data_IF_141323451634
#
_entry.id   IF_141323451634
#
_cell.length_a   1.000
_cell.length_b   1.000
_cell.length_c   1.000
_cell.angle_alpha   90.00
_cell.angle_beta   90.00
_cell.angle_gamma   90.00
#
_symmetry.space_group_name_H-M   'P 1'
#
loop_
_entity.id
_entity.type
_entity.pdbx_description
1 polymer ?
#
# COMPACT_ATOMS: atom_id res chain seq x y z
N UNK A 1 16.14 -17.24 31.62
CA UNK A 1 15.47 -19.10 31.74
C UNK A 1 16.91 -18.94 30.96
N UNK A 2 17.09 -19.16 29.59
CA UNK A 2 18.34 -20.12 29.08
C UNK A 2 19.92 -19.66 29.81
N UNK A 3 19.83 -18.89 31.09
CA UNK A 3 21.03 -18.63 31.91
C UNK A 3 21.13 -19.76 32.62
N UNK A 4 19.51 -20.51 33.45
CA UNK A 4 19.40 -21.03 34.15
C UNK A 4 19.23 -22.93 34.24
N UNK A 5 18.98 -22.91 33.02
CA UNK A 5 19.12 -24.59 32.48
C UNK A 5 19.42 -25.17 31.13
N UNK A 6 19.58 -26.23 30.85
CA UNK A 6 20.23 -26.67 29.78
C UNK A 6 19.09 -26.49 28.41
N UNK A 7 20.02 -25.71 27.65
CA UNK A 7 18.94 -25.71 26.61
C UNK A 7 17.78 -26.44 25.99
N UNK A 8 18.23 -27.78 26.22
CA UNK A 8 17.73 -29.29 26.18
C UNK A 8 16.04 -29.54 26.72
N UNK A 9 16.42 -28.92 28.14
CA UNK A 9 14.82 -29.00 28.76
C UNK A 9 13.81 -27.59 28.33
N UNK A 10 13.96 -26.36 27.96
CA UNK A 10 13.40 -25.49 27.51
C UNK A 10 12.97 -25.42 26.14
N UNK A 11 11.71 -25.46 26.51
CA UNK A 11 10.28 -25.88 25.37
C UNK A 11 10.56 -24.12 24.64
N UNK A 12 10.40 -24.30 23.20
CA UNK A 12 10.57 -23.16 22.25
C UNK A 12 9.48 -22.16 23.02
N UNK A 13 9.38 -21.07 22.30
CA UNK A 13 8.00 -20.14 22.75
C UNK A 13 6.45 -21.23 22.49
N UNK A 14 6.42 -21.26 21.38
CA UNK A 14 5.01 -22.38 20.63
C UNK A 14 4.59 -23.48 21.25
N UNK A 15 5.44 -23.93 21.74
CA UNK A 15 5.52 -25.16 22.82
C UNK A 15 4.77 -24.46 24.02
N UNK A 16 5.35 -23.64 24.61
CA UNK A 16 4.75 -22.63 26.02
C UNK A 16 3.68 -22.43 25.69
N UNK A 17 3.15 -21.79 24.96
CA UNK A 17 1.49 -21.12 23.72
C UNK A 17 0.85 -22.45 23.86
N UNK A 18 1.05 -23.49 23.48
CA UNK A 18 0.59 -24.46 22.97
C UNK A 18 0.14 -25.09 24.56
N UNK A 19 0.82 -25.43 25.38
CA UNK A 19 0.63 -25.91 27.30
C UNK A 19 -0.03 -25.00 27.75
N UNK A 20 -0.04 -24.02 27.78
CA UNK A 20 -0.94 -23.18 28.50
C UNK A 20 -2.48 -23.23 27.68
N UNK A 21 -2.58 -22.89 26.30
CA UNK A 21 -3.58 -23.00 25.78
C UNK A 21 -4.85 -24.32 26.27
N UNK A 22 -3.61 -25.87 26.21
CA UNK A 22 -4.13 -26.98 27.03
C UNK A 22 -4.73 -27.18 28.43
N UNK A 23 -3.92 -26.03 28.84
CA UNK A 23 -4.08 -26.07 30.41
C UNK A 23 -3.40 -26.79 31.49
N UNK A 24 -2.09 -27.22 30.49
CA UNK A 24 -1.07 -28.07 31.39
C UNK A 24 -0.04 -27.95 32.02
N UNK A 25 0.00 -26.11 32.33
CA UNK A 25 0.63 -25.26 32.78
C UNK A 25 -0.08 -24.50 34.20
N UNK A 26 0.44 -24.43 35.36
CA UNK A 26 -0.30 -23.93 36.09
C UNK A 26 -0.31 -22.45 35.93
N UNK A 27 -0.61 -21.88 35.41
CA UNK A 27 -0.20 -20.48 34.94
C UNK A 27 -1.52 -20.26 34.11
N UNK A 28 -2.50 -19.31 34.24
CA UNK A 28 -3.90 -18.88 33.85
C UNK A 28 -3.74 -18.19 32.51
N UNK A 29 -3.83 -18.29 31.21
CA UNK A 29 -4.16 -16.95 30.46
C UNK A 29 -4.51 -16.15 30.27
N UNK A 30 -5.17 -15.57 31.78
CA UNK A 30 -5.77 -14.32 32.10
C UNK A 30 -4.48 -13.67 33.11
N UNK A 31 -3.65 -14.29 33.68
CA UNK A 31 -2.45 -13.94 34.48
C UNK A 31 -1.25 -13.13 33.30
N UNK A 32 -1.30 -13.34 32.30
CA UNK A 32 -0.54 -13.08 31.40
C UNK A 32 -0.19 -11.50 31.27
N UNK A 33 0.36 -10.84 31.17
CA UNK A 33 -0.08 -9.05 31.42
C UNK A 33 -0.50 -8.87 29.58
N UNK A 34 -0.43 -9.13 28.44
CA UNK A 34 -0.73 -8.92 26.99
C UNK A 34 -2.08 -9.48 26.75
N UNK A 35 -2.56 -10.59 27.81
CA UNK A 35 -3.73 -11.49 27.00
C UNK A 35 -4.78 -10.34 27.11
N UNK A 36 -4.66 -9.01 27.91
CA UNK A 36 -6.28 -8.12 27.90
C UNK A 36 -5.98 -7.26 26.66
N UNK A 37 -4.50 -7.15 26.44
CA UNK A 37 -4.81 -6.08 25.33
C UNK A 37 -4.42 -6.50 23.94
N UNK A 38 -4.59 -8.01 23.44
CA UNK A 38 -4.71 -8.20 22.48
C UNK A 38 -6.09 -8.26 21.68
N UNK A 39 -6.03 -6.63 21.03
CA UNK A 39 -6.90 -6.41 19.75
C UNK A 39 -7.22 -7.71 18.99
N UNK A 40 -8.56 -8.15 19.34
CA UNK A 40 -9.49 -8.91 18.22
C UNK A 40 -8.81 -8.35 17.13
N UNK A 41 -7.70 -9.82 15.98
CA UNK A 41 -7.42 -9.40 14.68
C UNK A 41 -8.54 -9.15 13.69
N UNK A 42 -8.82 -8.10 13.38
CA UNK A 42 -9.78 -7.58 12.41
C UNK A 42 -9.67 -8.71 11.40
N UNK A 43 -11.10 -9.70 10.90
CA UNK A 43 -10.73 -10.67 9.94
C UNK A 43 -10.25 -10.10 8.89
N UNK A 44 -9.37 -10.45 8.19
CA UNK A 44 -8.80 -9.87 6.69
C UNK A 44 -10.50 -9.68 6.23
N UNK A 45 -10.11 -8.52 5.69
CA UNK A 45 -11.44 -8.44 4.49
C UNK A 45 -10.89 -8.93 3.17
N UNK A 46 -11.43 -10.16 3.20
CA UNK A 46 -11.46 -11.07 1.89
C UNK A 46 -11.57 -10.21 1.07
N UNK A 47 -12.38 -9.72 0.26
CA UNK A 47 -12.71 -9.18 -1.07
C UNK A 47 -12.58 -7.36 -0.74
N UNK A 48 -11.97 -7.12 -1.09
CA UNK A 48 -11.78 -5.68 -1.70
C UNK A 48 -11.81 -5.47 -3.20
N UNK A 49 -12.96 -5.31 -4.39
CA UNK A 49 -13.25 -5.03 -5.46
C UNK A 49 -12.25 -4.61 -5.88
N UNK A 50 -11.43 -4.52 -6.95
CA UNK A 50 -10.18 -4.10 -7.81
C UNK A 50 -11.13 -2.82 -8.34
N UNK A 51 -11.14 -1.62 -8.35
CA UNK A 51 -11.64 -0.48 -8.83
C UNK A 51 -11.71 -0.30 -10.26
N UNK A 52 -10.90 -0.82 -10.96
CA UNK A 52 -10.49 -0.56 -12.34
C UNK A 52 -9.98 -2.27 -12.89
N UNK A 53 -9.13 -2.30 -14.19
CA UNK A 53 -8.18 -2.96 -14.16
C UNK A 53 -7.07 -3.75 -13.37
N UNK A 54 -7.00 -5.01 -13.24
CA UNK A 54 -5.26 -5.54 -12.41
C UNK A 54 -4.19 -5.09 -12.82
N UNK A 55 -3.25 -5.06 -12.01
CA UNK A 55 -1.76 -5.07 -12.64
C UNK A 55 -1.71 -6.29 -12.99
N UNK A 56 -2.18 -7.52 -12.71
CA UNK A 56 -1.93 -8.66 -13.93
C UNK A 56 -2.19 -8.46 -15.32
N UNK A 57 -2.97 -7.74 -15.89
CA UNK A 57 -3.38 -6.73 -17.38
C UNK A 57 -2.07 -6.68 -17.47
N UNK A 58 -1.31 -5.72 -16.82
CA UNK A 58 -0.42 -5.00 -17.35
C UNK A 58 0.96 -5.47 -18.14
N UNK A 59 1.22 -4.62 -19.17
CA UNK A 59 1.94 -5.46 -20.44
C UNK A 59 3.48 -5.65 -19.66
N UNK A 60 4.22 -6.61 -20.32
CA UNK A 60 5.24 -7.06 -19.85
C UNK A 60 6.47 -5.68 -19.87
N UNK A 61 6.06 -4.63 -20.79
CA UNK A 61 7.15 -3.42 -20.87
C UNK A 61 6.84 -2.20 -19.92
N UNK A 62 5.83 -2.53 -19.31
CA UNK A 62 5.51 -1.54 -17.75
C UNK A 62 6.35 -2.59 -16.87
N UNK A 63 6.04 -4.01 -16.65
CA UNK A 63 6.90 -4.51 -15.55
C UNK A 63 8.30 -4.42 -15.89
N UNK A 64 8.87 -4.75 -16.80
CA UNK A 64 10.53 -4.70 -17.14
C UNK A 64 11.03 -3.37 -16.57
N UNK A 65 10.51 -2.50 -16.35
CA UNK A 65 11.31 -0.88 -16.40
C UNK A 65 12.43 -0.42 -16.93
N UNK A 66 12.01 -0.73 -18.27
CA UNK A 66 13.26 -0.48 -19.48
C UNK A 66 12.51 0.56 -20.41
N UNK A 67 11.29 1.02 -19.92
CA UNK A 67 10.38 1.75 -20.85
C UNK A 67 10.31 2.78 -19.84
N UNK A 68 10.67 4.51 -20.02
CA UNK A 68 10.28 5.31 -19.79
C UNK A 68 8.28 5.90 -20.10
N UNK A 69 7.86 6.78 -18.83
CA UNK A 69 6.74 6.68 -18.96
C UNK A 69 5.52 5.75 -18.40
N UNK A 70 6.23 4.78 -17.40
CA UNK A 70 5.09 3.95 -16.49
C UNK A 70 5.57 4.83 -14.96
N UNK A 71 4.36 4.97 -14.07
CA UNK A 71 4.13 5.44 -13.03
C UNK A 71 3.28 4.62 -12.16
N UNK A 72 4.10 4.72 -10.94
CA UNK A 72 3.27 4.22 -9.56
C UNK A 72 2.91 5.75 -8.94
N UNK A 73 1.58 5.28 -8.24
CA UNK A 73 0.85 6.71 -7.75
C UNK A 73 0.71 6.25 -6.12
N UNK A 74 0.75 6.88 -4.84
CA UNK A 74 0.02 6.78 -3.82
C UNK A 74 -0.09 8.27 -2.96
N UNK A 75 -0.65 7.84 -2.22
CA UNK A 75 -1.06 9.33 -0.87
C UNK A 75 -0.65 8.90 -0.10
N UNK A 76 0.44 10.30 0.62
CA UNK A 76 1.04 10.24 2.11
C UNK A 76 0.02 10.96 2.85
N UNK A 77 -0.30 10.54 3.95
CA UNK A 77 -0.53 11.19 5.25
C UNK A 77 0.22 11.35 6.42
N UNK A 78 -0.15 12.48 6.48
CA UNK A 78 1.17 12.95 8.16
C UNK A 78 -0.04 11.91 9.00
N UNK A 79 0.20 13.25 10.00
CA UNK A 79 -0.79 12.17 10.78
C UNK A 79 -2.11 12.70 11.13
N UNK A 80 -2.76 11.62 11.13
CA UNK A 80 -4.15 10.89 11.02
C UNK A 80 -5.34 11.61 11.70
N UNK A 81 -5.23 13.23 11.58
CA UNK A 81 -6.35 14.06 11.96
C UNK A 81 -7.58 14.12 10.96
N UNK A 82 -8.88 14.31 11.29
CA UNK A 82 -9.80 14.70 10.60
C UNK A 82 -9.30 15.75 10.01
N UNK A 83 -9.98 16.08 8.54
CA UNK A 83 -9.22 17.24 7.27
C UNK A 83 -8.03 17.69 7.05
N UNK A 84 -6.54 16.66 7.71
CA UNK A 84 -5.39 16.91 7.27
C UNK A 84 -4.97 17.02 6.09
N UNK A 85 -4.13 17.98 5.17
CA UNK A 85 -4.14 17.54 3.70
C UNK A 85 -3.09 16.38 3.53
N UNK A 86 -3.10 15.85 2.53
CA UNK A 86 -2.41 14.86 1.80
C UNK A 86 -1.14 15.21 0.91
N UNK A 87 -0.17 14.21 0.43
CA UNK A 87 0.16 14.54 -0.22
C UNK A 87 0.01 13.48 -1.87
N UNK A 88 -0.43 13.65 -3.08
CA UNK A 88 -0.39 12.87 -3.54
C UNK A 88 0.53 12.72 -4.56
N UNK A 89 1.36 11.43 -4.14
CA UNK A 89 3.04 11.01 -5.11
C UNK A 89 3.01 10.22 -6.26
N UNK A 90 3.75 10.76 -7.38
CA UNK A 90 3.38 9.63 -8.34
C UNK A 90 5.27 9.69 -8.77
N UNK A 91 5.98 8.63 -9.11
CA UNK A 91 7.34 7.88 -9.30
C UNK A 91 7.49 7.32 -10.52
N UNK A 92 8.12 7.61 -11.57
CA UNK A 92 8.49 7.40 -12.99
C UNK A 92 9.10 6.47 -12.35
N UNK A 93 9.14 4.63 -12.75
CA UNK A 93 9.59 3.83 -12.72
C UNK A 93 10.83 3.12 -13.32
N UNK A 94 11.45 4.11 -14.40
CA UNK A 94 12.81 3.71 -14.86
C UNK A 94 13.82 4.80 -14.04
N UNK A 95 13.81 6.25 -13.93
CA UNK A 95 14.16 6.98 -13.92
C UNK A 95 13.94 7.03 -12.41
N UNK A 96 13.41 6.97 -11.73
CA UNK A 96 12.73 7.39 -10.16
C UNK A 96 12.47 8.64 -10.33
N UNK A 97 11.98 9.15 -11.62
CA UNK A 97 11.79 10.86 -11.17
C UNK A 97 9.98 10.93 -10.39
N UNK A 98 10.27 12.08 -9.45
CA UNK A 98 9.33 11.91 -8.39
C UNK A 98 8.52 13.50 -8.39
N UNK A 99 7.40 13.28 -8.53
CA UNK A 99 6.33 14.59 -8.66
C UNK A 99 4.95 13.79 -7.38
N UNK A 100 5.46 15.30 -6.64
CA UNK A 100 4.25 15.18 -5.73
C UNK A 100 3.64 16.71 -5.36
N UNK A 101 2.29 16.35 -5.36
CA UNK A 101 1.45 17.75 -5.43
C UNK A 101 0.26 17.82 -3.89
N UNK A 102 0.53 18.18 -3.39
CA UNK A 102 -0.49 18.59 -2.30
C UNK A 102 -2.07 18.45 -2.86
N UNK A 103 -2.61 17.65 -1.56
CA UNK A 103 -3.99 17.81 -1.84
C UNK A 103 -4.68 17.82 -0.43
N UNK A 104 -6.22 18.47 -0.70
CA UNK A 104 -6.65 18.90 0.51
C UNK A 104 -7.91 17.52 1.23
N UNK A 105 -7.02 16.22 1.87
CA UNK A 105 -7.02 15.12 2.22
C UNK A 105 -7.01 14.05 1.40
N UNK A 106 -7.04 12.38 1.86
CA UNK A 106 -7.12 11.46 1.08
C UNK A 106 -8.09 11.13 0.30
N UNK A 107 -8.90 11.98 -0.18
CA UNK A 107 -10.01 11.81 -1.23
C UNK A 107 -9.59 12.06 -2.27
N UNK A 108 -11.26 11.31 -3.06
CA UNK A 108 -11.22 11.18 -4.71
C UNK A 108 -10.84 12.66 -5.35
N UNK A 109 -12.00 13.63 -5.05
CA UNK A 109 -11.79 14.86 -5.37
C UNK A 109 -10.15 15.52 -5.57
N UNK A 110 -9.43 15.35 -4.12
CA UNK A 110 -8.17 15.60 -4.47
C UNK A 110 -7.14 15.00 -5.21
N UNK A 111 -7.22 13.50 -5.39
CA UNK A 111 -6.20 12.88 -6.36
C UNK A 111 -6.69 13.39 -7.86
N UNK A 112 -8.58 13.45 -8.23
CA UNK A 112 -9.05 13.88 -9.91
C UNK A 112 -8.18 15.25 -9.99
N UNK A 113 -8.31 16.47 -8.84
CA UNK A 113 -7.62 17.24 -9.06
C UNK A 113 -6.23 17.38 -9.18
N UNK A 114 -5.28 16.40 -8.71
CA UNK A 114 -4.25 16.66 -8.96
C UNK A 114 -3.71 16.45 -10.00
N UNK A 115 -4.13 14.99 -10.57
CA UNK A 115 -4.02 14.32 -12.44
C UNK A 115 -4.48 15.83 -13.10
N UNK A 116 -5.70 16.66 -12.91
CA UNK A 116 -6.06 17.08 -14.14
C UNK A 116 -4.74 18.38 -13.65
N UNK A 117 -4.48 18.94 -12.88
CA UNK A 117 -3.13 19.48 -12.34
C UNK A 117 -1.99 19.19 -13.39
N UNK A 118 -2.03 18.00 -13.56
CA UNK A 118 -0.64 17.22 -14.33
C UNK A 118 -0.99 17.59 -15.96
N UNK A 119 -2.16 16.90 -16.57
CA UNK A 119 -2.51 16.85 -17.41
C UNK A 119 -2.92 18.24 -18.14
N UNK A 120 -3.34 19.69 -17.48
CA UNK A 120 -3.28 20.68 -17.86
C UNK A 120 -1.33 21.40 -17.82
N UNK A 121 -0.62 20.68 -16.89
CA UNK A 121 0.39 21.00 -16.98
C UNK A 121 1.67 20.47 -18.67
N UNK A 122 0.92 18.93 -18.56
CA UNK A 122 1.79 18.22 -19.61
C UNK A 122 0.99 18.51 -20.98
N UNK A 123 -0.20 19.17 -21.06
CA UNK A 123 -1.03 19.09 -22.31
C UNK A 123 -0.71 18.46 -23.02
N UNK A 124 -0.62 18.64 -24.35
CA UNK A 124 -0.39 17.43 -25.74
C UNK A 124 -0.10 15.74 -25.41
N UNK A 125 1.30 16.48 -24.62
CA UNK A 125 2.30 15.29 -24.34
C UNK A 125 2.06 14.38 -22.58
N UNK A 126 0.88 14.69 -22.43
CA UNK A 126 0.33 13.99 -21.15
C UNK A 126 0.43 12.63 -21.51
N UNK A 127 -0.35 12.02 -22.17
CA UNK A 127 -0.30 10.66 -22.94
C UNK A 127 0.90 9.89 -23.07
N UNK A 128 2.15 10.90 -23.94
CA UNK A 128 3.19 10.20 -23.89
C UNK A 128 3.94 10.56 -22.84
N UNK A 129 3.95 11.46 -22.23
CA UNK A 129 4.72 11.09 -20.35
C UNK A 129 4.32 10.53 -19.60
N UNK A 130 2.64 9.89 -19.68
CA UNK A 130 1.98 9.11 -18.65
C UNK A 130 1.47 7.88 -19.45
N UNK A 131 2.42 7.06 -20.00
CA UNK A 131 1.49 5.76 -20.97
C UNK A 131 0.85 5.04 -19.78
N UNK A 132 1.25 4.92 -18.55
CA UNK A 132 0.49 3.81 -17.69
C UNK A 132 0.67 4.14 -16.05
N UNK A 133 0.10 4.46 -15.59
CA UNK A 133 -0.30 4.23 -13.69
C UNK A 133 -0.43 3.68 -13.18
N UNK A 134 0.19 2.70 -12.23
CA UNK A 134 0.19 1.88 -11.32
C UNK A 134 -0.73 2.08 -9.69
N UNK A 135 -1.65 1.85 -9.43
CA UNK A 135 -1.77 2.71 -8.12
C UNK A 135 -2.60 1.80 -7.42
N UNK A 136 -2.77 1.64 -5.93
CA UNK A 136 -3.40 0.84 -5.03
C UNK A 136 -4.59 1.21 -4.99
N UNK A 137 -5.50 0.17 -4.58
CA UNK A 137 -6.72 -0.20 -4.21
C UNK A 137 -7.74 0.75 -3.03
N UNK A 138 -6.70 1.95 -2.94
CA UNK A 138 -7.61 2.94 -1.90
C UNK A 138 -8.57 3.58 -2.69
N UNK A 139 -9.64 4.34 -2.03
CA UNK A 139 -10.91 4.40 -1.97
C UNK A 139 -10.76 6.07 -3.06
N UNK A 140 -9.68 6.62 -2.67
CA UNK A 140 -9.30 7.78 -3.12
C UNK A 140 -8.66 7.79 -4.87
N UNK A 141 -8.15 6.56 -5.21
CA UNK A 141 -8.40 6.09 -6.45
C UNK A 141 -9.18 5.67 -7.67
N UNK A 142 -10.85 5.66 -6.85
CA UNK A 142 -12.12 4.99 -7.38
C UNK A 142 -12.31 5.38 -8.74
N UNK A 143 -12.19 7.18 -8.97
CA UNK A 143 -12.27 7.85 -10.20
C UNK A 143 -11.50 7.91 -10.99
N UNK A 144 -10.44 6.77 -10.81
CA UNK A 144 -9.06 7.23 -11.23
C UNK A 144 -8.66 6.47 -12.67
N UNK A 145 -10.29 5.64 -13.27
CA UNK A 145 -10.30 5.02 -14.67
C UNK A 145 -11.04 5.99 -15.64
N UNK A 146 -11.22 7.39 -14.65
CA UNK A 146 -12.14 8.32 -15.76
C UNK A 146 -10.65 8.66 -16.93
N UNK A 147 -9.72 9.01 -16.12
CA UNK A 147 -8.49 9.26 -16.62
C UNK A 147 -7.93 8.33 -17.74
N UNK A 148 -8.35 7.01 -18.23
CA UNK A 148 -8.05 6.40 -19.44
C UNK A 148 -8.26 6.93 -20.84
N UNK A 149 -9.87 8.07 -20.64
CA UNK A 149 -9.96 8.64 -21.42
C UNK A 149 -8.81 9.52 -22.28
N UNK A 150 -7.82 10.16 -21.37
CA UNK A 150 -6.72 10.81 -21.64
C UNK A 150 -5.59 10.41 -22.68
N UNK A 151 -5.89 8.92 -22.95
CA UNK A 151 -5.01 8.06 -23.90
C UNK A 151 -4.18 6.69 -22.71
N UNK A 152 -4.09 6.92 -21.21
CA UNK A 152 -3.52 6.43 -20.33
C UNK A 152 -3.95 5.16 -19.86
N UNK A 153 -2.84 3.94 -19.46
CA UNK A 153 -3.47 2.89 -18.99
C UNK A 153 -3.45 2.84 -17.09
N UNK A 154 -4.98 2.59 -16.91
CA UNK A 154 -4.54 2.72 -15.51
C UNK A 154 -4.41 1.18 -14.56
N UNK A 155 -4.28 0.58 -13.77
CA UNK A 155 -3.52 -0.83 -13.18
C UNK A 155 -3.59 -0.45 -12.03
N UNK A 156 -4.64 -1.65 -11.40
CA UNK A 156 -4.76 -1.54 -9.55
C UNK A 156 -4.09 -2.49 -8.83
N UNK A 157 -2.81 -2.60 -8.22
CA UNK A 157 -2.72 -3.18 -7.17
C UNK A 157 -3.53 -4.29 -6.56
N UNK A 158 -3.03 -5.59 -6.48
CA UNK A 158 -3.63 -6.06 -5.25
C UNK A 158 -3.86 -5.70 -4.01
N UNK A 159 -4.89 -5.59 -3.58
CA UNK A 159 -4.75 -5.75 -1.92
C UNK A 159 -4.17 -5.97 -1.10
N UNK A 160 -3.69 -5.41 -0.60
CA UNK A 160 -2.56 -5.68 0.64
C UNK A 160 -1.68 -6.39 0.35
N UNK A 161 -0.40 -6.19 -1.00
CA UNK A 161 0.00 -6.01 -1.72
C UNK A 161 1.22 -5.43 -2.20
N UNK A 162 1.86 -4.54 -1.24
CA UNK A 162 2.54 -3.34 -1.47
C UNK A 162 3.79 -3.69 -2.00
N UNK A 163 4.28 -4.89 -1.89
CA UNK A 163 5.33 -5.33 -3.28
C UNK A 163 5.46 -5.39 -4.81
N UNK A 164 4.15 -5.25 -5.01
CA UNK A 164 4.14 -5.02 -6.66
C UNK A 164 4.26 -3.42 -6.88
N UNK A 165 4.16 -2.31 -5.94
CA UNK A 165 4.18 -0.88 -6.32
C UNK A 165 6.35 -0.47 -5.39
N UNK A 166 7.23 -1.23 -5.61
CA UNK A 166 7.89 -1.28 -4.98
C UNK A 166 9.26 0.43 -5.24
N UNK A 167 8.78 1.03 -6.21
CA UNK A 167 9.63 2.35 -6.81
C UNK A 167 8.96 3.40 -5.63
N UNK A 168 7.55 3.46 -5.29
CA UNK A 168 7.04 4.38 -4.93
C UNK A 168 6.97 3.83 -3.13
N UNK A 169 7.42 2.69 -2.70
CA UNK A 169 7.54 2.43 -1.22
C UNK A 169 9.21 3.03 -0.87
N UNK A 170 9.53 2.87 -2.02
CA UNK A 170 11.38 2.98 -1.60
C UNK A 170 11.11 4.61 -1.67
N UNK A 171 10.69 5.50 -2.33
CA UNK A 171 10.62 6.47 -2.22
C UNK A 171 9.97 7.59 -1.42
N UNK A 172 8.75 7.05 -0.92
CA UNK A 172 8.08 7.30 0.36
C UNK A 172 8.37 7.20 1.68
N UNK A 173 10.27 6.24 1.65
CA UNK A 173 10.65 6.12 3.03
C UNK A 173 11.43 7.47 3.29
N UNK A 174 11.84 7.71 2.59
CA UNK A 174 13.14 8.83 2.49
C UNK A 174 12.01 10.41 2.98
#
# INVERSE_FOLDING_TARGET
CRKLFPEEQIPCTKTLYNLLWKGELPVSLFELPEVLNRRKRKKPCIHKRICGKSIDERPATAAARDTFGHWESDTVVGRKRAGEAAVFTIVERLTGYYISIRIDGKNTAGVADAMEQLKAQYGEKFSQVFRSITTDNGSEFASFDEFEASGISIYFAHPYTSCERPVNERTNRQ
#
